data_IF_861304203273
#
_entry.id   IF_861304203273
#
_cell.length_a   1.000
_cell.length_b   1.000
_cell.length_c   1.000
_cell.angle_alpha   90.00
_cell.angle_beta   90.00
_cell.angle_gamma   90.00
#
_symmetry.space_group_name_H-M   'P 1'
#
loop_
_entity.id
_entity.type
_entity.pdbx_description
1 polymer ?
#
# COMPACT_ATOMS: atom_id res chain seq x y z
N UNK A 1 37.26 -28.31 -44.32
CA UNK A 1 37.77 -29.19 -45.58
C UNK A 1 38.65 -27.57 -45.75
N UNK A 2 40.21 -28.10 -45.65
CA UNK A 2 41.34 -26.90 -46.01
C UNK A 2 41.46 -25.45 -45.90
N UNK A 3 42.36 -25.17 -45.02
CA UNK A 3 43.38 -24.49 -45.00
C UNK A 3 43.91 -23.94 -45.91
N UNK A 4 44.26 -22.97 -46.27
CA UNK A 4 45.60 -22.33 -47.02
C UNK A 4 46.43 -21.45 -46.23
N UNK A 5 47.59 -21.68 -45.47
CA UNK A 5 48.31 -20.41 -45.01
C UNK A 5 48.93 -19.32 -46.27
N UNK A 6 49.44 -18.89 -45.92
CA UNK A 6 50.24 -17.90 -47.40
C UNK A 6 51.59 -17.07 -46.44
N UNK A 7 52.53 -17.61 -46.26
CA UNK A 7 53.52 -16.96 -45.58
C UNK A 7 54.15 -16.09 -46.48
N UNK A 8 53.89 -14.48 -46.34
CA UNK A 8 54.87 -13.72 -46.79
C UNK A 8 55.72 -13.25 -45.98
N UNK A 9 56.93 -12.46 -46.45
CA UNK A 9 58.02 -12.33 -45.80
C UNK A 9 58.58 -11.23 -46.37
N UNK A 10 58.88 -10.27 -45.45
CA UNK A 10 59.41 -8.91 -45.04
C UNK A 10 59.84 -8.55 -46.25
N UNK A 11 60.24 -6.98 -46.25
CA UNK A 11 60.91 -5.61 -45.01
C UNK A 11 59.99 -4.70 -44.68
N UNK A 12 60.76 -4.41 -43.56
CA UNK A 12 60.53 -3.19 -42.74
C UNK A 12 60.30 -1.43 -43.65
N UNK A 13 59.07 -1.11 -43.35
CA UNK A 13 59.18 0.24 -43.69
C UNK A 13 58.15 0.58 -42.57
N UNK A 14 58.71 1.29 -41.44
CA UNK A 14 57.37 2.18 -40.71
C UNK A 14 56.27 2.74 -41.74
N UNK A 15 55.05 2.30 -41.79
CA UNK A 15 54.11 3.19 -41.35
C UNK A 15 53.07 3.02 -40.37
N UNK A 16 52.69 4.19 -39.75
CA UNK A 16 51.70 4.06 -38.64
C UNK A 16 50.69 3.78 -39.18
N UNK A 17 49.83 2.59 -38.77
CA UNK A 17 48.38 2.50 -38.80
C UNK A 17 47.94 3.55 -38.11
N UNK A 18 47.23 4.65 -38.64
CA UNK A 18 46.30 5.69 -38.07
C UNK A 18 45.42 4.37 -38.20
N UNK A 19 44.58 4.00 -37.04
CA UNK A 19 43.41 3.59 -36.72
C UNK A 19 42.13 4.72 -37.17
N UNK A 20 41.14 4.45 -38.42
CA UNK A 20 40.82 5.11 -38.53
C UNK A 20 39.48 4.70 -37.67
N UNK A 21 39.52 5.90 -36.48
CA UNK A 21 38.19 5.76 -36.03
C UNK A 21 37.48 5.55 -36.57
N UNK A 22 36.48 4.76 -36.51
CA UNK A 22 34.92 4.19 -36.87
C UNK A 22 33.75 5.49 -36.34
N UNK A 23 33.68 6.52 -37.28
CA UNK A 23 33.03 7.82 -36.69
C UNK A 23 31.53 7.57 -36.39
N UNK A 24 31.17 6.16 -37.13
CA UNK A 24 29.60 5.41 -36.84
C UNK A 24 29.67 4.53 -35.52
N UNK A 25 30.81 4.46 -34.80
CA UNK A 25 30.58 3.78 -33.14
C UNK A 25 29.47 4.80 -32.55
N UNK A 26 28.87 4.27 -31.34
CA UNK A 26 28.42 4.53 -30.34
C UNK A 26 29.16 4.26 -29.84
N UNK A 27 29.79 5.40 -28.94
CA UNK A 27 30.14 5.33 -27.62
C UNK A 27 29.71 4.68 -26.05
N UNK A 28 29.99 4.64 -25.26
CA UNK A 28 29.58 4.03 -23.67
C UNK A 28 28.00 4.48 -23.51
N UNK A 29 28.08 5.89 -24.01
CA UNK A 29 27.18 7.32 -23.61
C UNK A 29 25.91 6.89 -24.83
N UNK A 30 26.53 6.08 -25.47
CA UNK A 30 25.09 6.15 -26.63
C UNK A 30 25.69 7.15 -27.77
N UNK A 31 26.36 7.66 -27.60
CA UNK A 31 26.75 8.84 -28.80
C UNK A 31 27.09 8.79 -30.00
N UNK A 32 26.70 8.72 -30.86
CA UNK A 32 27.60 8.24 -32.45
C UNK A 32 28.74 9.21 -32.56
N UNK A 33 30.19 8.46 -32.66
CA UNK A 33 31.41 9.05 -33.07
C UNK A 33 31.47 9.70 -31.77
N UNK A 34 31.13 9.47 -30.62
CA UNK A 34 31.35 10.29 -29.21
C UNK A 34 32.79 9.89 -28.75
N UNK A 35 33.90 10.34 -27.76
CA UNK A 35 34.24 9.93 -27.26
C UNK A 35 34.62 9.91 -25.30
N UNK A 36 33.37 9.32 -25.11
CA UNK A 36 33.14 9.70 -23.73
C UNK A 36 33.71 8.61 -22.91
N UNK A 37 34.37 8.22 -22.01
CA UNK A 37 35.14 7.55 -20.82
C UNK A 37 33.88 6.47 -19.81
N UNK A 38 33.39 6.17 -19.88
CA UNK A 38 32.40 5.35 -19.18
C UNK A 38 33.51 5.02 -17.70
N UNK A 39 33.28 4.43 -16.71
CA UNK A 39 33.05 3.59 -15.61
C UNK A 39 32.29 4.38 -14.36
N UNK A 40 32.84 4.16 -13.32
CA UNK A 40 32.43 4.65 -11.86
C UNK A 40 33.02 6.19 -11.66
N UNK A 41 32.06 7.37 -11.65
CA UNK A 41 32.56 8.39 -11.50
C UNK A 41 32.26 8.80 -10.10
N UNK A 42 32.34 8.04 -8.92
CA UNK A 42 32.04 8.18 -7.67
C UNK A 42 33.04 8.21 -6.90
N UNK A 43 33.94 8.99 -6.30
CA UNK A 43 35.36 8.77 -5.44
C UNK A 43 35.04 8.17 -4.49
N UNK A 44 33.86 7.82 -3.88
CA UNK A 44 33.69 6.83 -2.50
C UNK A 44 33.29 4.85 -2.98
N UNK A 45 33.62 5.15 -4.44
CA UNK A 45 33.37 3.77 -4.95
C UNK A 45 34.72 3.81 -5.15
N UNK A 46 34.41 2.23 -4.52
CA UNK A 46 36.10 1.13 -4.65
C UNK A 46 36.95 1.14 -5.91
N UNK A 47 36.08 0.94 -6.95
CA UNK A 47 36.08 1.45 -8.25
C UNK A 47 36.58 2.13 -8.99
N UNK A 48 36.38 3.73 -7.90
CA UNK A 48 36.34 4.83 -8.89
C UNK A 48 37.56 4.95 -10.28
N UNK A 49 37.07 5.59 -10.95
CA UNK A 49 37.62 5.95 -12.39
C UNK A 49 37.99 7.40 -12.57
N UNK A 50 39.49 8.00 -11.88
CA UNK A 50 38.94 9.56 -12.08
C UNK A 50 39.42 10.05 -13.59
N UNK A 51 39.11 9.55 -14.81
CA UNK A 51 39.42 9.69 -16.17
C UNK A 51 37.48 9.28 -16.79
N UNK A 52 36.64 8.54 -15.82
CA UNK A 52 35.57 8.71 -16.12
C UNK A 52 35.03 9.78 -16.82
N UNK A 53 34.09 10.17 -17.49
CA UNK A 53 33.34 11.28 -17.77
C UNK A 53 31.79 10.91 -18.10
N UNK A 54 31.38 9.63 -17.87
CA UNK A 54 30.00 9.31 -17.61
C UNK A 54 29.49 7.82 -16.67
N UNK A 55 29.11 8.34 -15.69
CA UNK A 55 28.66 7.15 -15.35
C UNK A 55 28.09 6.24 -16.05
N UNK A 56 28.72 4.71 -16.02
CA UNK A 56 28.21 3.59 -16.81
C UNK A 56 27.24 2.78 -15.46
N UNK A 57 26.87 3.10 -13.87
CA UNK A 57 26.23 2.22 -13.06
C UNK A 57 27.51 0.99 -12.63
N UNK A 58 28.64 1.18 -13.18
CA UNK A 58 29.48 0.10 -12.48
C UNK A 58 30.36 0.38 -11.17
N UNK A 59 29.73 1.48 -10.34
CA UNK A 59 30.12 1.70 -9.16
C UNK A 59 30.40 0.36 -7.87
N UNK A 60 31.55 -0.02 -7.49
CA UNK A 60 31.69 -0.91 -6.53
C UNK A 60 32.04 0.05 -5.19
N UNK A 61 31.04 -0.47 -3.92
CA UNK A 61 31.16 0.15 -2.60
C UNK A 61 31.48 -1.13 -1.30
N UNK A 62 32.63 -1.00 -0.87
CA UNK A 62 32.80 -1.80 0.30
C UNK A 62 31.60 -2.12 1.07
N UNK A 63 31.09 -3.62 1.23
CA UNK A 63 29.77 -3.98 1.65
C UNK A 63 30.13 -3.45 3.18
N UNK A 64 31.03 -2.97 3.78
CA UNK A 64 30.96 -2.67 5.56
C UNK A 64 31.36 -1.06 5.50
N UNK A 65 31.03 -0.04 4.66
CA UNK A 65 31.25 1.07 4.03
C UNK A 65 29.58 1.32 5.11
N UNK A 66 29.78 2.52 5.60
CA UNK A 66 28.73 3.18 5.63
C UNK A 66 27.74 4.39 5.11
N UNK A 67 26.79 4.53 5.19
CA UNK A 67 26.38 5.84 4.38
C UNK A 67 26.76 6.91 4.28
N UNK A 68 27.82 7.11 5.22
CA UNK A 68 28.71 8.76 5.21
C UNK A 68 29.75 8.13 4.92
N UNK A 69 30.57 7.19 4.09
CA UNK A 69 30.97 6.68 3.19
C UNK A 69 32.36 6.07 4.73
N UNK A 70 32.31 5.87 5.25
CA UNK A 70 33.37 5.52 6.47
C UNK A 70 32.72 3.82 6.31
N UNK A 71 33.96 3.42 6.38
CA UNK A 71 34.21 1.59 6.54
C UNK A 71 34.23 1.04 7.45
N UNK A 72 32.97 0.32 7.62
CA UNK A 72 33.02 0.14 9.62
C UNK A 72 32.61 0.71 10.26
N UNK A 73 32.10 2.01 9.96
CA UNK A 73 31.14 3.03 10.52
C UNK A 73 29.93 2.36 10.89
N UNK A 74 28.76 3.54 11.45
CA UNK A 74 27.96 3.33 12.45
C UNK A 74 26.78 4.12 12.10
N UNK A 75 27.04 5.02 10.86
CA UNK A 75 26.02 6.25 10.55
C UNK A 75 24.72 6.20 10.23
N UNK A 76 23.66 6.49 10.62
CA UNK A 76 22.28 6.21 9.81
C UNK A 76 21.93 7.80 9.20
N UNK A 77 22.14 7.67 7.89
CA UNK A 77 22.08 8.62 6.93
C UNK A 77 20.29 9.27 7.04
N UNK A 78 20.32 10.28 7.07
CA UNK A 78 19.09 11.05 6.83
C UNK A 78 18.49 12.63 7.10
N UNK A 79 17.73 13.32 6.80
CA UNK A 79 17.66 14.59 6.96
C UNK A 79 17.55 14.56 8.57
N UNK A 80 18.40 15.43 9.12
CA UNK A 80 18.39 15.66 10.44
C UNK A 80 17.43 16.91 10.90
N UNK A 81 17.05 17.80 9.95
CA UNK A 81 16.10 18.98 10.26
C UNK A 81 14.68 18.81 10.67
N UNK A 82 14.43 19.21 12.43
CA UNK A 82 13.06 18.28 12.42
C UNK A 82 11.97 19.40 11.63
N UNK A 83 12.33 20.05 11.01
CA UNK A 83 11.01 21.29 10.66
C UNK A 83 11.34 20.67 9.12
N UNK A 84 11.83 19.18 8.39
CA UNK A 84 11.71 18.92 7.41
C UNK A 84 10.38 17.96 7.20
N UNK A 85 9.95 17.59 6.15
CA UNK A 85 8.70 16.75 6.08
C UNK A 85 8.91 15.08 5.94
N UNK A 86 10.91 15.17 5.61
CA UNK A 86 10.90 13.87 6.14
C UNK A 86 12.17 13.61 7.10
N UNK A 87 12.28 14.78 7.65
CA UNK A 87 12.62 14.48 9.26
C UNK A 87 13.10 12.92 9.84
N UNK A 88 14.33 12.44 9.54
CA UNK A 88 14.93 11.46 10.26
C UNK A 88 15.08 11.13 11.69
N UNK A 89 14.57 11.14 13.02
CA UNK A 89 14.86 11.21 14.16
C UNK A 89 16.26 10.31 14.48
N UNK A 90 16.67 9.22 14.01
CA UNK A 90 17.67 8.12 14.10
C UNK A 90 18.66 8.71 13.24
N UNK A 91 18.61 9.26 12.19
CA UNK A 91 19.90 9.52 11.84
C UNK A 91 20.98 10.83 12.84
N UNK A 92 21.95 10.18 12.06
CA UNK A 92 23.35 10.60 12.55
C UNK A 92 24.04 12.03 12.18
N UNK A 93 23.59 11.41 10.50
CA UNK A 93 24.58 11.90 9.68
C UNK A 93 24.10 12.51 8.69
N UNK A 94 23.80 13.89 8.45
CA UNK A 94 22.69 14.44 7.61
C UNK A 94 23.32 14.16 6.27
N UNK A 95 22.50 13.28 5.38
CA UNK A 95 22.72 13.21 3.68
C UNK A 95 22.48 13.99 2.65
N UNK A 96 22.05 15.36 2.97
CA UNK A 96 21.03 16.47 2.55
C UNK A 96 19.66 16.70 1.31
N UNK A 97 19.31 15.26 2.43
CA UNK A 97 17.91 14.95 1.76
C UNK A 97 16.96 15.20 2.40
N UNK A 98 16.81 16.52 3.13
CA UNK A 98 15.69 17.14 3.91
C UNK A 98 15.04 18.19 2.45
N UNK A 99 13.54 17.36 2.73
CA UNK A 99 12.45 17.92 2.30
C UNK A 99 11.51 18.95 2.92
N UNK A 100 11.13 20.29 2.87
CA UNK A 100 10.16 20.92 3.18
C UNK A 100 9.46 21.15 2.14
N UNK A 101 7.78 20.88 2.92
CA UNK A 101 6.87 21.68 2.72
C UNK A 101 6.65 23.28 2.37
N UNK A 102 6.46 23.47 1.55
CA UNK A 102 6.87 25.25 1.60
C UNK A 102 5.36 25.95 0.80
N UNK A 103 4.47 25.11 1.01
CA UNK A 103 2.74 25.34 0.81
C UNK A 103 2.33 24.92 -0.22
N UNK A 104 3.12 23.90 -1.09
CA UNK A 104 2.74 23.50 -2.43
C UNK A 104 2.97 21.47 -2.74
N UNK A 105 2.11 21.43 -3.13
CA UNK A 105 2.71 19.82 -3.12
C UNK A 105 2.14 19.82 -4.67
N UNK A 106 3.59 19.11 -5.58
CA UNK A 106 3.37 18.97 -7.07
C UNK A 106 2.85 17.70 -7.04
N UNK A 107 1.78 17.41 -8.55
CA UNK A 107 1.60 16.66 -9.08
C UNK A 107 2.65 16.09 -9.85
N UNK A 108 3.22 14.69 -9.96
CA UNK A 108 4.45 14.33 -10.59
C UNK A 108 3.87 13.47 -11.73
N UNK A 109 2.48 12.99 -11.64
CA UNK A 109 1.58 12.38 -12.35
C UNK A 109 0.36 12.22 -11.27
N UNK A 110 -0.76 12.39 -12.60
CA UNK A 110 -2.44 11.68 -11.94
C UNK A 110 -2.50 10.35 -13.59
N UNK A 111 -3.45 9.71 -13.20
CA UNK A 111 -3.91 8.71 -13.82
C UNK A 111 -5.03 8.13 -14.06
N UNK A 112 -6.07 8.01 -14.70
CA UNK A 112 -7.31 7.08 -14.62
C UNK A 112 -6.96 5.97 -14.84
N UNK A 113 -7.50 4.53 -14.44
CA UNK A 113 -7.53 3.17 -14.42
C UNK A 113 -8.12 2.81 -15.23
N UNK A 114 -8.11 2.56 -16.63
CA UNK A 114 -9.26 2.29 -17.45
C UNK A 114 -9.95 0.85 -17.14
N UNK A 115 -11.41 0.87 -17.25
CA UNK A 115 -11.79 -0.05 -16.47
C UNK A 115 -12.11 -1.13 -15.02
N UNK A 116 -11.70 0.14 -14.58
CA UNK A 116 -11.66 -0.22 -12.96
C UNK A 116 -13.34 0.42 -12.57
N UNK A 117 -13.69 -1.09 -11.90
CA UNK A 117 -14.91 -0.27 -10.95
C UNK A 117 -14.69 0.36 -9.69
N UNK A 118 -15.91 0.34 -9.19
CA UNK A 118 -15.36 1.30 -7.65
C UNK A 118 -13.90 0.76 -6.89
N UNK A 119 -13.06 1.45 -6.75
CA UNK A 119 -11.77 1.02 -5.96
C UNK A 119 -12.26 1.27 -4.75
N UNK A 120 -11.55 -0.34 -3.76
CA UNK A 120 -11.25 0.04 -2.76
C UNK A 120 -10.32 -0.03 -1.55
N UNK A 121 -9.21 -0.47 -2.44
CA UNK A 121 -8.09 -0.36 -1.78
C UNK A 121 -6.78 -0.40 -2.57
N UNK A 122 -5.70 0.04 -2.31
CA UNK A 122 -4.55 0.21 -3.53
C UNK A 122 -3.45 -0.18 -2.10
N UNK A 123 -2.42 -0.86 -2.55
CA UNK A 123 -1.34 -1.29 -1.50
C UNK A 123 -0.16 -1.48 -2.78
N UNK A 124 1.25 -1.09 -1.89
CA UNK A 124 2.48 -1.42 -2.42
C UNK A 124 2.78 -2.97 -2.72
N UNK A 125 3.62 -2.66 -4.34
CA UNK A 125 4.12 -4.34 -4.88
C UNK A 125 5.34 -4.39 -4.43
N UNK A 126 6.34 -5.42 -4.41
CA UNK A 126 7.48 -5.31 -4.10
C UNK A 126 8.73 -5.00 -5.20
N UNK A 127 8.24 -4.83 -6.44
CA UNK A 127 8.81 -4.29 -7.53
C UNK A 127 8.63 -2.83 -7.81
N UNK A 128 7.75 -2.16 -6.71
CA UNK A 128 7.62 -0.88 -6.61
C UNK A 128 6.44 0.16 -7.34
N UNK A 129 5.58 -0.90 -7.83
CA UNK A 129 4.01 -0.83 -8.29
C UNK A 129 3.43 -0.97 -7.30
N UNK A 130 1.78 -1.46 -7.58
CA UNK A 130 0.88 -1.12 -7.46
C UNK A 130 -0.19 -2.39 -7.38
N UNK A 131 -1.00 -2.83 -6.25
CA UNK A 131 -2.03 -3.84 -6.49
C UNK A 131 -3.43 -3.09 -5.74
N UNK A 132 -4.39 -3.20 -6.74
CA UNK A 132 -5.60 -2.10 -6.36
C UNK A 132 -6.56 -3.37 -6.53
N UNK A 133 -7.69 -3.13 -5.59
CA UNK A 133 -8.63 -4.07 -5.10
C UNK A 133 -10.16 -3.19 -5.91
N UNK A 134 -10.77 -3.69 -6.37
CA UNK A 134 -12.12 -3.15 -7.00
C UNK A 134 -13.27 -3.92 -6.60
N UNK A 135 -14.49 -3.08 -6.62
CA UNK A 135 -15.86 -4.03 -6.85
C UNK A 135 -16.61 -3.42 -8.07
N UNK A 136 -17.78 -3.96 -8.05
CA UNK A 136 -18.68 -3.49 -9.42
C UNK A 136 -17.99 -3.46 -10.38
N UNK A 137 -17.03 -3.80 -10.79
CA UNK A 137 -16.45 -4.06 -12.61
C UNK A 137 -17.50 -5.16 -13.00
N UNK A 138 -18.48 -4.23 -14.06
CA UNK A 138 -19.53 -4.93 -14.72
C UNK A 138 -20.05 -4.42 -15.76
N UNK A 139 -20.67 -4.66 -17.15
CA UNK A 139 -21.60 -4.06 -18.06
C UNK A 139 -22.75 -3.74 -17.34
N UNK A 140 -23.08 -2.50 -16.72
CA UNK A 140 -24.56 -2.01 -16.06
C UNK A 140 -25.42 -1.41 -17.28
N UNK A 141 -24.63 -1.08 -18.44
CA UNK A 141 -25.56 -0.44 -19.48
C UNK A 141 -26.75 -1.47 -19.75
N UNK A 142 -27.65 -0.90 -19.43
CA UNK A 142 -29.21 -1.55 -19.57
C UNK A 142 -29.50 -2.45 -18.51
N UNK A 143 -29.30 -2.51 -16.83
CA UNK A 143 -29.84 -3.40 -16.32
C UNK A 143 -30.89 -3.10 -15.97
N UNK A 144 -31.95 -4.11 -15.90
CA UNK A 144 -33.52 -3.98 -15.36
C UNK A 144 -33.52 -4.80 -14.16
N UNK A 145 -34.32 -4.52 -13.42
CA UNK A 145 -35.06 -5.22 -12.17
C UNK A 145 -35.05 -6.96 -12.34
N UNK A 146 -35.41 -7.31 -14.05
CA UNK A 146 -35.54 -8.65 -14.11
C UNK A 146 -33.92 -8.79 -15.32
N UNK A 147 -32.97 -7.94 -15.12
CA UNK A 147 -32.04 -8.79 -15.38
C UNK A 147 -30.88 -7.96 -14.89
N UNK A 148 -30.85 -7.97 -13.43
CA UNK A 148 -29.86 -7.22 -13.05
C UNK A 148 -28.25 -7.37 -13.21
N UNK A 149 -27.12 -6.55 -12.94
CA UNK A 149 -26.20 -6.27 -13.07
C UNK A 149 -25.13 -7.36 -12.51
N UNK A 150 -24.35 -8.20 -13.41
CA UNK A 150 -23.64 -9.03 -13.04
C UNK A 150 -22.39 -8.44 -12.67
N UNK A 151 -22.08 -7.87 -10.96
CA UNK A 151 -20.52 -7.60 -10.78
C UNK A 151 -20.09 -8.22 -10.33
N UNK A 152 -18.53 -8.04 -10.60
CA UNK A 152 -17.65 -8.97 -10.35
C UNK A 152 -16.04 -8.27 -9.42
N UNK A 153 -15.97 -8.65 -8.62
CA UNK A 153 -14.60 -8.57 -7.71
C UNK A 153 -13.11 -8.32 -8.78
N UNK A 154 -12.86 -7.56 -8.86
CA UNK A 154 -11.56 -6.88 -9.33
C UNK A 154 -9.98 -6.95 -9.31
N UNK A 155 -8.82 -7.41 -9.62
CA UNK A 155 -7.64 -6.93 -9.59
C UNK A 155 -6.99 -6.43 -10.66
N UNK A 156 -6.40 -5.00 -9.91
CA UNK A 156 -5.97 -4.23 -11.22
C UNK A 156 -4.00 -4.26 -11.22
N UNK A 157 -2.96 -4.87 -11.68
CA UNK A 157 -1.70 -4.40 -11.04
C UNK A 157 -1.22 -3.24 -12.01
N UNK A 158 -1.05 -2.33 -11.22
CA UNK A 158 -0.03 -0.96 -11.89
C UNK A 158 1.54 -1.53 -11.68
N UNK A 159 2.36 -0.82 -12.97
CA UNK A 159 3.88 -0.97 -12.45
C UNK A 159 3.79 0.60 -11.27
N UNK A 160 5.55 0.91 -11.25
CA UNK A 160 5.70 2.06 -10.79
C UNK A 160 5.28 3.39 -11.03
N UNK A 161 5.29 3.46 -12.57
CA UNK A 161 4.60 4.65 -12.91
C UNK A 161 3.18 4.73 -12.87
N UNK A 162 2.46 3.61 -12.40
CA UNK A 162 0.86 3.77 -12.42
C UNK A 162 0.05 3.08 -13.94
N UNK A 163 1.10 2.55 -14.88
CA UNK A 163 0.31 1.93 -16.12
C UNK A 163 0.13 0.78 -15.69
N UNK A 164 -1.23 0.36 -16.29
CA UNK A 164 -2.06 -0.78 -16.26
C UNK A 164 -0.47 -1.73 -16.63
N UNK A 165 -0.54 -2.82 -15.72
CA UNK A 165 0.63 -4.12 -16.10
C UNK A 165 -0.82 -5.44 -17.03
N UNK A 166 -1.59 -5.47 -15.81
CA UNK A 166 -2.71 -6.09 -16.30
C UNK A 166 -3.97 -5.82 -15.26
N UNK A 167 -5.15 -6.64 -16.21
CA UNK A 167 -6.84 -5.91 -15.13
C UNK A 167 -7.48 -7.68 -14.89
N UNK A 168 -7.67 -8.24 -14.45
CA UNK A 168 -8.47 -9.48 -13.99
C UNK A 168 -9.92 -9.12 -13.29
N UNK A 169 -10.92 -9.97 -13.77
CA UNK A 169 -12.42 -9.76 -13.28
C UNK A 169 -12.48 -11.52 -12.41
N UNK A 170 -12.96 -11.60 -11.29
CA UNK A 170 -13.50 -13.35 -10.79
C UNK A 170 -14.83 -13.03 -10.73
N UNK A 171 -14.74 -13.93 -11.56
CA UNK A 171 -16.87 -14.39 -11.91
C UNK A 171 -17.09 -14.88 -10.55
N UNK A 172 -16.31 -15.59 -9.28
CA UNK A 172 -16.93 -15.93 -8.05
C UNK A 172 -17.00 -14.50 -6.78
N UNK A 173 -16.59 -13.33 -7.40
CA UNK A 173 -16.88 -12.38 -6.46
C UNK A 173 -17.30 -11.19 -6.98
N UNK A 174 -18.58 -10.60 -5.89
CA UNK A 174 -19.28 -9.47 -6.19
C UNK A 174 -18.08 -8.13 -6.39
N UNK A 175 -17.40 -8.26 -5.30
CA UNK A 175 -16.54 -7.26 -5.18
C UNK A 175 -15.16 -7.64 -3.89
N UNK A 176 -14.09 -7.26 -4.33
CA UNK A 176 -12.90 -7.55 -3.64
C UNK A 176 -12.60 -6.08 -2.69
N UNK A 177 -12.12 -6.07 -1.76
CA UNK A 177 -11.92 -4.75 -0.49
C UNK A 177 -10.69 -4.82 -0.35
N UNK A 178 -9.63 -6.09 -0.17
CA UNK A 178 -8.79 -5.85 0.06
C UNK A 178 -7.52 -6.91 -0.91
N UNK A 179 -6.21 -5.84 -1.11
CA UNK A 179 -5.39 -7.10 -1.61
C UNK A 179 -4.36 -6.51 -1.26
N UNK A 180 -3.73 -8.05 -1.48
CA UNK A 180 -1.89 -7.75 -1.13
C UNK A 180 -1.30 -8.80 -1.71
N UNK A 181 0.33 -8.37 -2.10
CA UNK A 181 1.76 -8.93 -2.72
C UNK A 181 1.29 -10.49 -1.46
N UNK A 182 1.69 -11.36 -2.28
CA UNK A 182 2.12 -12.97 -1.41
C UNK A 182 3.79 -13.35 -1.73
N UNK A 183 3.95 -13.86 -0.74
CA UNK A 183 5.55 -13.98 -0.59
C UNK A 183 6.56 -14.90 -1.52
N UNK A 184 5.70 -15.67 -2.21
CA UNK A 184 5.36 -15.73 -3.95
C UNK A 184 5.19 -15.38 -5.33
N UNK A 185 5.19 -14.09 -4.95
CA UNK A 185 5.05 -12.56 -5.70
C UNK A 185 3.48 -12.92 -6.77
N UNK A 186 2.82 -13.69 -6.41
CA UNK A 186 1.38 -13.61 -6.65
C UNK A 186 0.74 -12.76 -5.73
N UNK A 187 -0.73 -12.85 -5.49
CA UNK A 187 -1.71 -12.10 -5.06
C UNK A 187 -2.66 -12.60 -3.89
N UNK A 188 -2.88 -12.67 -2.74
CA UNK A 188 -4.17 -12.81 -2.08
C UNK A 188 -5.06 -11.39 -2.11
N UNK A 189 -6.57 -11.81 -2.30
CA UNK A 189 -7.76 -10.64 -1.94
C UNK A 189 -8.89 -11.16 -1.27
N UNK A 190 -9.54 -10.29 -0.89
CA UNK A 190 -10.70 -10.82 0.26
C UNK A 190 -11.96 -9.96 -0.37
N UNK A 191 -13.14 -10.20 -0.10
CA UNK A 191 -14.10 -9.56 -0.72
C UNK A 191 -15.77 -10.49 0.13
N UNK A 192 -16.60 -10.36 -0.70
CA UNK A 192 -17.68 -11.03 -1.12
C UNK A 192 -18.04 -11.44 -2.35
N UNK A 193 -19.04 -11.92 -1.95
CA UNK A 193 -20.02 -13.13 -3.23
C UNK A 193 -21.46 -12.74 -2.83
N UNK A 194 -22.39 -11.77 -3.88
CA UNK A 194 -23.46 -11.74 -3.69
C UNK A 194 -24.28 -12.15 -5.01
N UNK A 195 -25.18 -13.09 -4.51
CA UNK A 195 -25.94 -13.64 -6.28
C UNK A 195 -27.16 -12.45 -6.23
N UNK A 196 -27.17 -12.02 -7.31
CA UNK A 196 -27.91 -11.26 -8.44
C UNK A 196 -29.35 -11.37 -8.20
N UNK A 197 -29.84 -12.86 -8.07
CA UNK A 197 -30.79 -12.91 -8.81
C UNK A 197 -32.23 -13.84 -7.59
N UNK A 198 -31.72 -13.45 -6.39
CA UNK A 198 -32.92 -13.94 -5.22
C UNK A 198 -32.96 -13.05 -4.03
N UNK A 199 -34.06 -12.48 -3.68
CA UNK A 199 -34.62 -11.80 -2.66
C UNK A 199 -33.74 -12.22 -1.17
N UNK A 200 -33.59 -13.48 -1.05
CA UNK A 200 -32.73 -14.26 -0.16
C UNK A 200 -31.62 -14.64 -0.19
N UNK A 201 -30.95 -13.68 -1.05
CA UNK A 201 -29.09 -13.97 -0.62
C UNK A 201 -28.62 -12.48 -0.31
N UNK A 202 -27.42 -12.91 0.30
CA UNK A 202 -26.75 -12.73 1.19
C UNK A 202 -25.20 -12.63 1.25
N UNK A 203 -24.36 -11.68 1.26
CA UNK A 203 -22.85 -11.72 1.04
C UNK A 203 -22.49 -12.75 1.42
N UNK A 204 -21.58 -13.46 0.95
CA UNK A 204 -21.04 -14.04 1.62
C UNK A 204 -19.65 -14.43 1.49
N UNK A 205 -18.73 -14.73 2.42
CA UNK A 205 -17.08 -14.27 2.69
C UNK A 205 -16.29 -15.18 1.08
N UNK A 206 -15.81 -14.49 0.21
CA UNK A 206 -14.82 -14.37 -0.93
C UNK A 206 -13.73 -14.56 -0.57
N UNK A 207 -12.35 -15.20 -0.87
CA UNK A 207 -11.25 -14.92 -0.61
C UNK A 207 -10.41 -16.03 -2.12
N UNK A 208 -9.97 -15.12 -2.97
CA UNK A 208 -9.12 -15.65 -4.22
C UNK A 208 -7.54 -15.18 -4.24
N UNK A 209 -7.10 -16.16 -4.42
CA UNK A 209 -5.39 -16.50 -4.30
C UNK A 209 -4.74 -16.77 -5.78
N UNK A 210 -4.13 -15.66 -6.46
CA UNK A 210 -3.58 -15.78 -7.71
C UNK A 210 -2.51 -15.74 -7.95
N UNK A 211 -1.77 -16.38 -9.27
CA UNK A 211 -0.29 -15.83 -9.46
C UNK A 211 -0.03 -14.51 -9.71
N UNK A 212 1.46 -14.19 -10.02
CA UNK A 212 1.98 -12.89 -10.57
C UNK A 212 0.99 -12.19 -11.37
N UNK A 213 0.72 -12.94 -12.83
CA UNK A 213 -0.33 -12.77 -13.82
C UNK A 213 -1.64 -12.34 -13.58
N UNK A 214 -2.05 -12.92 -12.14
CA UNK A 214 -3.40 -12.35 -11.66
C UNK A 214 -4.55 -13.30 -11.94
N UNK A 215 -3.87 -14.79 -12.99
CA UNK A 215 -4.83 -15.83 -12.78
C UNK A 215 -4.85 -16.57 -11.43
N UNK A 216 -6.36 -17.06 -11.31
CA UNK A 216 -6.04 -17.75 -9.98
C UNK A 216 -5.73 -19.44 -9.70
N UNK A 217 -5.31 -19.79 -8.92
CA UNK A 217 -4.56 -20.72 -8.50
C UNK A 217 -5.39 -21.32 -7.46
N UNK A 218 -5.97 -20.65 -6.32
CA UNK A 218 -7.55 -21.15 -6.05
C UNK A 218 -8.38 -20.37 -5.48
N UNK A 219 -10.01 -20.57 -4.99
CA UNK A 219 -10.33 -19.64 -4.63
C UNK A 219 -11.23 -20.03 -3.48
N UNK A 220 -11.67 -19.35 -2.26
CA UNK A 220 -12.98 -20.12 -0.78
C UNK A 220 -14.13 -19.14 -1.46
N UNK A 221 -15.11 -19.41 -0.95
CA UNK A 221 -16.29 -19.17 -0.96
C UNK A 221 -16.99 -19.77 -0.11
N UNK A 222 -17.29 -19.17 1.22
CA UNK A 222 -17.75 -19.80 2.67
C UNK A 222 -19.15 -19.16 2.22
N UNK A 223 -20.29 -20.22 1.96
CA UNK A 223 -21.59 -19.95 2.03
C UNK A 223 -21.86 -20.25 3.27
N UNK A 224 -23.12 -18.91 3.96
CA UNK A 224 -23.46 -18.95 5.19
C UNK A 224 -24.26 -19.45 5.21
N UNK A 225 -25.24 -20.22 6.38
CA UNK A 225 -26.45 -20.91 6.44
C UNK A 225 -27.74 -19.36 6.36
N UNK A 226 -28.93 -19.78 5.77
CA UNK A 226 -29.44 -18.46 4.80
C UNK A 226 -29.88 -17.40 5.92
N UNK A 227 -29.66 -16.18 5.33
CA UNK A 227 -30.05 -14.82 6.11
C UNK A 227 -28.68 -14.61 6.84
N UNK A 228 -27.58 -14.62 6.59
CA UNK A 228 -26.15 -14.18 6.88
C UNK A 228 -25.07 -13.28 6.14
N UNK A 229 -25.05 -11.99 6.49
CA UNK A 229 -24.30 -11.08 5.96
C UNK A 229 -22.74 -11.78 5.75
N UNK A 230 -21.89 -11.87 5.48
CA UNK A 230 -19.86 -12.31 5.67
C UNK A 230 -19.82 -11.37 4.60
N UNK A 231 -18.41 -11.05 5.28
CA UNK A 231 -17.52 -9.69 4.29
C UNK A 231 -16.04 -10.26 4.73
N UNK A 232 -15.30 -10.82 3.94
CA UNK A 232 -13.71 -10.54 4.09
C UNK A 232 -13.21 -9.07 3.80
N UNK A 233 -12.98 -8.56 5.08
CA UNK A 233 -12.52 -6.63 4.44
C UNK A 233 -11.19 -6.60 4.25
N UNK A 234 -10.17 -7.34 5.13
CA UNK A 234 -8.82 -7.09 4.92
C UNK A 234 -8.37 -8.85 4.72
N UNK A 235 -7.38 -9.12 4.54
CA UNK A 235 -6.54 -9.86 4.12
C UNK A 235 -4.89 -9.88 4.19
N UNK A 236 -4.06 -10.71 4.92
CA UNK A 236 -3.07 -10.50 5.16
C UNK A 236 -2.39 -12.11 4.33
N UNK A 237 -1.33 -12.42 3.92
CA UNK A 237 -0.10 -13.45 4.29
C UNK A 237 0.37 -13.49 5.60
N UNK A 238 0.31 -13.93 6.41
CA UNK A 238 1.25 -14.52 7.72
C UNK A 238 2.87 -15.18 7.42
N UNK A 239 3.81 -14.40 8.68
CA UNK A 239 5.06 -15.14 8.48
C UNK A 239 5.36 -16.58 8.15
N UNK A 240 4.69 -17.56 8.80
CA UNK A 240 4.38 -18.80 8.34
C UNK A 240 3.76 -19.29 6.92
N UNK A 241 3.28 -18.09 6.00
CA UNK A 241 3.02 -18.58 4.89
C UNK A 241 1.61 -18.67 4.60
N UNK A 242 0.61 -18.62 6.20
CA UNK A 242 -0.99 -18.91 5.96
C UNK A 242 -1.35 -17.51 5.59
N UNK A 243 -2.72 -17.54 5.67
CA UNK A 243 -3.53 -16.24 5.53
C UNK A 243 -4.40 -16.15 6.38
N UNK A 244 -4.50 -15.04 6.85
CA UNK A 244 -5.73 -14.40 7.70
C UNK A 244 -6.16 -13.25 7.37
N UNK A 245 -7.89 -13.93 7.59
CA UNK A 245 -8.81 -12.45 6.78
C UNK A 245 -8.98 -11.94 8.31
N UNK A 246 -9.72 -10.55 8.43
CA UNK A 246 -10.50 -10.05 8.79
C UNK A 246 -12.29 -9.38 8.32
N UNK A 247 -12.98 -9.70 8.96
CA UNK A 247 -14.39 -8.81 8.18
C UNK A 247 -15.48 -8.83 9.36
N UNK A 248 -16.39 -9.23 8.95
CA UNK A 248 -17.85 -9.47 9.68
C UNK A 248 -18.97 -10.48 9.39
N UNK A 249 -18.76 -11.43 10.38
CA UNK A 249 -19.43 -12.32 10.02
C UNK A 249 -21.07 -12.19 10.79
N UNK A 250 -22.21 -12.85 10.51
CA UNK A 250 -23.25 -13.15 11.08
C UNK A 250 -23.81 -14.64 11.16
N UNK A 251 -24.12 -14.41 12.65
CA UNK A 251 -24.16 -15.85 12.96
C UNK A 251 -25.43 -16.36 13.68
N UNK A 252 -26.51 -15.09 13.13
CA UNK A 252 -27.84 -15.14 13.19
C UNK A 252 -28.99 -14.18 12.58
N UNK A 253 -28.41 -13.55 11.50
CA UNK A 253 -29.19 -12.66 10.59
C UNK A 253 -29.64 -11.80 11.32
N UNK A 254 -28.62 -11.14 12.24
CA UNK A 254 -29.37 -10.01 13.59
C UNK A 254 -27.92 -9.67 13.57
N UNK A 255 -27.23 -10.15 13.91
CA UNK A 255 -25.91 -9.54 14.89
C UNK A 255 -24.76 -9.81 14.18
N UNK A 256 -23.97 -8.88 13.79
CA UNK A 256 -22.35 -8.84 13.62
C UNK A 256 -21.77 -9.35 14.27
N UNK A 257 -20.70 -9.97 13.86
CA UNK A 257 -19.42 -10.59 14.47
C UNK A 257 -18.01 -9.69 13.86
N UNK A 258 -17.11 -9.39 14.60
CA UNK A 258 -15.71 -9.10 14.51
C UNK A 258 -15.41 -10.16 14.24
N UNK A 259 -14.64 -10.68 13.45
CA UNK A 259 -13.92 -12.21 13.64
C UNK A 259 -12.19 -12.03 12.75
N UNK A 260 -11.56 -13.11 13.10
CA UNK A 260 -10.44 -13.69 12.39
C UNK A 260 -10.91 -15.12 12.09
N UNK A 261 -10.12 -15.56 10.37
CA UNK A 261 -10.24 -17.07 9.98
C UNK A 261 -8.52 -16.69 9.38
N UNK A 262 -8.20 -18.07 9.60
CA UNK A 262 -7.01 -18.27 9.25
C UNK A 262 -7.15 -19.21 8.27
N UNK A 263 -6.52 -19.57 7.10
CA UNK A 263 -6.38 -20.50 6.35
C UNK A 263 -5.08 -20.89 5.56
N UNK A 264 -4.72 -22.20 5.41
CA UNK A 264 -3.26 -22.74 4.92
C UNK A 264 -3.14 -21.93 3.43
N UNK A 265 -2.18 -22.56 3.04
CA UNK A 265 -1.48 -22.07 1.50
C UNK A 265 -2.29 -22.76 1.04
N UNK A 266 -3.09 -23.13 0.78
CA UNK A 266 -4.24 -23.89 -0.21
C UNK A 266 -5.70 -23.52 0.06
N UNK A 267 -5.87 -22.53 0.90
CA UNK A 267 -7.04 -22.45 1.00
C UNK A 267 -8.33 -22.98 2.13
N UNK A 268 -7.68 -23.85 3.20
CA UNK A 268 -7.78 -24.62 3.92
C UNK A 268 -8.21 -23.93 5.04
N UNK A 269 -9.26 -24.38 5.61
CA UNK A 269 -9.64 -23.46 7.05
C UNK A 269 -9.26 -24.49 8.12
N UNK A 270 -7.88 -22.85 8.98
CA UNK A 270 -7.11 -23.84 10.20
C UNK A 270 -8.27 -23.41 11.13
N UNK A 271 -8.08 -21.84 11.44
CA UNK A 271 -9.02 -21.57 12.70
C UNK A 271 -9.73 -20.64 12.56
N UNK A 272 -10.86 -20.11 13.07
CA UNK A 272 -12.00 -19.02 13.33
C UNK A 272 -12.00 -18.57 15.00
N UNK A 273 -11.54 -17.43 14.93
CA UNK A 273 -12.20 -16.86 16.29
C UNK A 273 -12.68 -15.49 16.24
N UNK A 274 -13.86 -15.49 17.00
CA UNK A 274 -14.70 -14.16 17.41
C UNK A 274 -14.20 -13.09 18.11
N UNK A 275 -14.74 -12.04 17.78
CA UNK A 275 -14.49 -10.95 19.19
C UNK A 275 -15.31 -10.01 19.60
N UNK A 276 -16.67 -10.57 20.04
CA UNK A 276 -17.89 -9.81 20.11
C UNK A 276 -17.69 -9.27 21.15
N UNK A 277 -17.91 -8.23 21.32
CA UNK A 277 -18.74 -7.22 22.96
C UNK A 277 -19.74 -6.62 22.32
N UNK A 278 -21.11 -6.67 21.21
CA UNK A 278 -22.44 -5.91 21.37
C UNK A 278 -22.76 -6.91 19.99
N UNK A 279 -24.36 -6.26 20.13
CA UNK A 279 -24.85 -6.93 18.36
C UNK A 279 -24.35 -6.19 16.98
N UNK A 280 -23.32 -5.54 16.95
CA UNK A 280 -22.75 -4.34 15.91
C UNK A 280 -21.80 -4.51 16.06
N UNK A 281 -20.66 -5.48 15.24
CA UNK A 281 -19.42 -5.72 15.33
C UNK A 281 -18.89 -5.81 13.94
N UNK A 282 -17.72 -4.73 13.53
CA UNK A 282 -16.65 -4.66 12.14
C UNK A 282 -15.58 -4.63 12.53
N UNK A 283 -14.78 -5.06 12.08
CA UNK A 283 -13.51 -4.92 11.57
C UNK A 283 -12.70 -5.03 10.62
N UNK A 284 -12.20 -3.61 9.85
CA UNK A 284 -12.01 -3.38 8.72
C UNK A 284 -10.53 -3.99 7.93
N UNK A 285 -9.25 -3.67 9.14
CA UNK A 285 -7.91 -3.78 8.52
C UNK A 285 -7.20 -4.71 9.54
N UNK A 286 -6.29 -5.06 8.93
CA UNK A 286 -5.53 -6.04 9.90
C UNK A 286 -3.85 -5.94 9.57
N UNK A 287 -3.18 -6.41 10.64
CA UNK A 287 -1.42 -6.38 10.31
C UNK A 287 -0.97 -7.90 11.14
N UNK A 288 -0.42 -8.33 10.62
CA UNK A 288 0.89 -9.03 11.50
C UNK A 288 2.00 -8.09 11.70
N UNK A 289 2.27 -7.91 13.44
CA UNK A 289 3.28 -7.18 13.67
C UNK A 289 4.79 -7.76 13.52
N UNK A 290 5.57 -7.03 13.93
CA UNK A 290 7.13 -7.75 13.52
C UNK A 290 7.16 -8.56 14.79
N UNK A 291 6.70 -9.08 15.61
CA UNK A 291 6.91 -10.14 16.48
C UNK A 291 6.16 -10.97 16.03
N UNK A 292 4.77 -11.10 15.40
CA UNK A 292 4.06 -12.44 14.55
C UNK A 292 3.11 -12.65 15.09
N UNK A 293 2.45 -11.27 16.07
CA UNK A 293 1.12 -11.05 16.54
C UNK A 293 0.25 -10.57 15.49
N UNK A 294 -1.06 -10.46 15.67
CA UNK A 294 -2.16 -10.21 14.97
C UNK A 294 -3.30 -8.93 15.68
N UNK A 295 -2.67 -7.69 14.70
CA UNK A 295 -3.52 -6.13 15.01
C UNK A 295 -4.93 -6.25 14.13
N UNK A 296 -6.19 -5.93 14.55
CA UNK A 296 -7.28 -5.48 14.40
C UNK A 296 -8.20 -4.55 14.41
N UNK A 297 -8.77 -3.68 13.44
CA UNK A 297 -9.48 -2.63 13.93
C UNK A 297 -10.51 -2.32 13.33
N UNK A 298 -11.68 -1.43 13.91
CA UNK A 298 -13.03 -1.82 13.13
C UNK A 298 -14.27 -0.71 14.13
N UNK A 299 -15.24 -1.38 14.33
CA UNK A 299 -16.26 -0.85 15.42
C UNK A 299 -16.63 -2.05 16.30
N UNK A 300 -17.34 -1.60 17.24
CA UNK A 300 -18.47 -2.34 18.00
C UNK A 300 -20.07 -0.91 18.36
N UNK A 301 -20.54 -1.94 18.59
CA UNK A 301 -21.79 -0.74 18.61
C UNK A 301 -23.04 -1.77 18.70
N UNK A 302 -24.33 -0.43 18.50
CA UNK A 302 -25.96 -1.30 18.36
C UNK A 302 -26.59 -1.43 17.01
N UNK A 303 -27.25 -2.04 16.62
CA UNK A 303 -28.02 -1.20 15.16
C UNK A 303 -28.28 0.10 15.06
N UNK A 304 -28.68 0.77 15.95
CA UNK A 304 -28.84 1.84 16.42
C UNK A 304 -28.41 3.06 16.43
N UNK A 305 -26.79 3.15 15.86
CA UNK A 305 -25.81 3.77 16.69
C UNK A 305 -25.00 3.29 18.31
N UNK A 306 -24.52 4.37 18.46
CA UNK A 306 -23.41 3.85 19.67
C UNK A 306 -21.73 3.38 19.28
N UNK A 307 -21.89 3.83 18.15
CA UNK A 307 -20.73 3.16 17.42
C UNK A 307 -19.37 3.45 18.36
N UNK A 308 -18.26 2.27 18.70
CA UNK A 308 -17.19 2.35 19.53
C UNK A 308 -16.45 1.69 18.52
N UNK A 309 -15.11 2.54 18.51
CA UNK A 309 -14.03 2.16 18.00
C UNK A 309 -13.18 0.84 18.90
N UNK A 310 -13.11 -0.25 18.27
CA UNK A 310 -11.71 -0.81 18.95
C UNK A 310 -10.53 -1.22 18.12
N UNK A 311 -9.86 -1.79 19.32
CA UNK A 311 -8.67 -2.25 18.42
C UNK A 311 -8.36 -3.80 19.48
N UNK A 312 -8.26 -4.85 19.29
CA UNK A 312 -7.57 -6.26 19.53
C UNK A 312 -5.79 -6.66 18.89
N UNK A 313 -5.22 -7.53 19.67
CA UNK A 313 -4.18 -7.70 19.69
C UNK A 313 -4.61 -9.04 19.80
N UNK A 314 -4.24 -9.69 19.00
CA UNK A 314 -3.91 -12.10 19.75
C UNK A 314 -2.50 -11.89 19.16
N UNK A 315 -2.23 -13.47 19.78
CA UNK A 315 -1.15 -14.28 19.52
C UNK A 315 -1.32 -14.48 17.50
N UNK A 316 -0.57 -15.38 17.48
CA UNK A 316 -0.68 -15.98 15.54
C UNK A 316 -1.72 -16.91 15.67
N UNK A 317 -2.38 -17.68 16.70
CA UNK A 317 -3.06 -18.39 16.87
C UNK A 317 -4.78 -17.66 16.88
N UNK A 318 -4.65 -16.68 17.28
CA UNK A 318 -5.98 -15.95 17.25
C UNK A 318 -6.41 -15.52 18.49
N UNK A 319 -5.60 -16.06 19.96
CA UNK A 319 -5.98 -16.22 21.33
C UNK A 319 -5.33 -14.37 21.57
N UNK A 320 -6.72 -13.79 22.12
CA UNK A 320 -6.38 -12.19 22.78
C UNK A 320 -5.56 -12.26 23.75
N UNK A 321 -4.69 -11.45 23.01
CA UNK A 321 -3.72 -10.90 24.48
C UNK A 321 -4.13 -9.48 24.83
N UNK A 322 -4.70 -8.39 24.14
CA UNK A 322 -5.50 -7.24 24.42
C UNK A 322 -6.49 -7.34 23.68
N UNK A 323 -7.72 -6.15 24.47
CA UNK A 323 -8.72 -5.73 23.47
C UNK A 323 -9.12 -4.25 24.42
N UNK A 324 -9.26 -3.14 23.58
CA UNK A 324 -9.33 -1.85 23.99
C UNK A 324 -10.95 -1.34 23.01
N UNK A 325 -11.50 -0.96 23.65
CA UNK A 325 -12.92 0.03 22.90
C UNK A 325 -12.96 1.32 23.71
N UNK A 326 -13.36 2.31 23.15
CA UNK A 326 -13.27 3.92 24.33
C UNK A 326 -14.95 4.03 23.08
N UNK A 327 -15.78 4.88 24.11
CA UNK A 327 -17.15 5.58 24.03
C UNK A 327 -16.72 7.14 23.80
N UNK A 328 -15.98 7.71 24.63
CA UNK A 328 -15.87 8.68 25.29
C UNK A 328 -15.81 9.94 24.46
N UNK A 329 -15.57 9.94 22.83
CA UNK A 329 -15.52 10.70 21.59
C UNK A 329 -16.21 10.85 20.77
N UNK A 330 -17.76 10.35 21.65
CA UNK A 330 -19.15 10.11 20.46
C UNK A 330 -19.26 8.57 19.60
N UNK A 331 -19.37 8.46 18.81
CA UNK A 331 -19.46 7.28 17.96
C UNK A 331 -18.40 7.83 17.56
N UNK A 332 -17.33 6.50 17.22
CA UNK A 332 -16.30 6.00 16.78
C UNK A 332 -16.26 5.14 15.89
N UNK A 333 -15.37 4.79 14.42
CA UNK A 333 -14.99 3.62 13.76
C UNK A 333 -13.19 4.29 13.69
N UNK A 334 -12.89 2.99 13.58
CA UNK A 334 -11.17 2.37 12.77
C UNK A 334 -11.42 1.90 11.31
N UNK A 335 -11.17 2.41 10.58
CA UNK A 335 -10.77 2.02 9.14
C UNK A 335 -9.57 1.70 8.77
N UNK A 336 -8.46 2.61 8.77
CA UNK A 336 -6.86 2.36 8.75
C UNK A 336 -6.12 1.78 10.21
N UNK A 337 -4.87 1.42 9.58
CA UNK A 337 -3.84 0.55 10.71
C UNK A 337 -2.83 0.20 10.25
N UNK A 338 -1.93 0.65 11.22
CA UNK A 338 -0.53 0.47 10.69
C UNK A 338 0.19 0.02 11.76
N UNK A 339 1.37 -0.94 11.66
CA UNK A 339 2.30 -0.61 13.30
C UNK A 339 3.18 0.77 12.89
N UNK A 340 3.99 1.27 14.03
CA UNK A 340 4.30 2.78 14.12
C UNK A 340 5.94 1.71 14.15
N UNK A 341 6.79 2.65 13.40
CA UNK A 341 8.31 2.11 13.19
C UNK A 341 9.05 2.45 14.49
N UNK A 342 8.67 3.18 15.34
CA UNK A 342 9.24 3.42 16.85
C UNK A 342 8.38 2.47 17.79
N UNK A 343 7.51 1.11 17.32
CA UNK A 343 6.90 0.61 18.58
C UNK A 343 5.38 0.98 18.53
N UNK A 344 4.66 0.39 18.30
CA UNK A 344 3.07 0.18 19.11
C UNK A 344 2.23 0.10 17.80
N UNK A 345 1.15 0.17 17.72
CA UNK A 345 -0.05 0.34 16.69
C UNK A 345 -0.70 1.71 16.69
N UNK A 346 -0.98 2.32 15.34
CA UNK A 346 -1.67 3.13 14.98
C UNK A 346 -2.73 3.15 13.93
N UNK A 347 -4.47 3.88 14.51
CA UNK A 347 -5.11 3.39 13.48
C UNK A 347 -5.52 5.14 13.56
N UNK A 348 -6.52 5.03 12.76
CA UNK A 348 -7.06 6.10 12.03
C UNK A 348 -8.64 5.78 11.58
N UNK A 349 -9.68 6.67 12.01
CA UNK A 349 -10.95 6.96 11.11
C UNK A 349 -11.46 7.81 11.30
N UNK A 350 -13.00 8.13 11.83
CA UNK A 350 -13.73 8.73 12.42
C UNK A 350 -14.15 9.01 13.72
N UNK A 351 -14.18 10.52 14.64
CA UNK A 351 -15.09 10.18 15.80
C UNK A 351 -16.00 11.91 15.24
N UNK A 352 -16.99 11.34 16.70
CA UNK A 352 -17.76 12.93 16.28
C UNK A 352 -19.12 12.50 15.95
N UNK A 353 -19.78 11.58 15.47
CA UNK A 353 -20.69 11.17 14.65
C UNK A 353 -20.25 11.68 13.30
N UNK A 354 -19.49 10.92 12.60
CA UNK A 354 -18.69 11.68 10.97
C UNK A 354 -18.31 13.14 11.26
N UNK A 355 -18.16 13.58 12.04
CA UNK A 355 -17.75 15.09 11.99
C UNK A 355 -15.47 15.48 12.16
N UNK A 356 -15.08 14.40 12.40
CA UNK A 356 -14.23 14.71 13.00
C UNK A 356 -13.02 13.15 12.66
N UNK A 357 -11.88 13.92 12.21
CA UNK A 357 -10.55 12.74 11.72
C UNK A 357 -10.69 12.35 12.84
N UNK A 358 -10.13 10.77 13.27
CA UNK A 358 -9.41 10.24 14.49
C UNK A 358 -8.25 9.15 14.19
N UNK A 359 -7.25 9.71 15.05
CA UNK A 359 -5.95 8.79 15.05
C UNK A 359 -5.70 8.61 16.63
N UNK A 360 -4.93 7.27 16.77
CA UNK A 360 -4.74 7.26 18.32
C UNK A 360 -3.84 6.06 17.92
N UNK A 361 -2.63 6.30 18.84
CA UNK A 361 -1.24 5.57 18.81
C UNK A 361 -1.58 4.57 20.00
N UNK A 362 -1.29 2.98 20.27
CA UNK A 362 -1.87 2.33 21.49
C UNK A 362 -0.30 1.81 21.61
N UNK A 363 0.33 1.63 23.17
CA UNK A 363 1.10 0.77 23.07
C UNK A 363 1.07 -1.12 23.17
N UNK A 364 2.29 -1.55 22.46
CA UNK A 364 2.19 -2.97 21.76
C UNK A 364 2.35 -3.95 22.66
N UNK A 365 2.56 -3.54 23.89
CA UNK A 365 1.87 -4.37 25.23
C UNK A 365 0.90 -4.67 26.15
N UNK A 366 0.20 -3.97 26.05
CA UNK A 366 -0.73 -3.63 26.58
C UNK A 366 -1.47 -2.60 26.32
N UNK A 367 -2.22 -2.27 25.24
CA UNK A 367 -3.17 -1.32 24.72
C UNK A 367 -3.38 -0.04 24.95
N UNK A 368 -2.54 0.67 25.97
CA UNK A 368 -2.92 1.78 26.45
C UNK A 368 -2.65 2.29 25.56
N UNK A 369 -3.17 3.87 25.58
CA UNK A 369 -2.88 4.95 24.67
C UNK A 369 -1.76 5.45 25.02
N UNK A 370 -1.12 5.60 24.15
CA UNK A 370 0.49 6.80 24.23
C UNK A 370 -0.43 8.09 23.61
N UNK A 371 -1.23 8.56 22.44
CA UNK A 371 -2.32 9.33 22.20
C UNK A 371 -3.37 8.85 21.76
N UNK A 372 -4.58 10.07 21.37
CA UNK A 372 -5.43 9.90 20.92
C UNK A 372 -6.15 11.23 20.54
N UNK A 373 -6.62 11.79 19.37
CA UNK A 373 -6.42 12.59 18.80
C UNK A 373 -7.78 12.67 18.12
N UNK A 374 -8.81 13.49 18.45
CA UNK A 374 -9.77 14.16 17.12
C UNK A 374 -9.40 15.36 16.17
N UNK A 375 -8.86 15.11 15.59
CA UNK A 375 -8.11 15.90 14.37
C UNK A 375 -9.29 17.00 14.03
N UNK A 376 -9.79 17.97 14.42
CA UNK A 376 -10.89 19.04 14.46
C UNK A 376 -10.15 19.72 13.24
N UNK A 377 -10.41 19.28 12.23
CA UNK A 377 -10.01 20.39 10.54
C UNK A 377 -11.65 21.11 10.49
N UNK A 378 -10.88 22.98 10.41
CA UNK A 378 -11.79 23.92 10.23
C UNK A 378 -13.06 23.24 9.16
N UNK A 379 -13.00 22.18 8.54
CA UNK A 379 -14.13 21.77 7.12
C UNK A 379 -14.47 20.93 8.33
N UNK A 380 -15.89 20.63 8.00
CA UNK A 380 -16.58 19.28 8.73
C UNK A 380 -16.32 18.37 8.04
N UNK A 381 -15.37 17.55 8.37
CA UNK A 381 -14.52 16.23 7.74
C UNK A 381 -15.29 15.69 7.86
N UNK A 382 -14.99 14.40 6.90
CA UNK A 382 -15.41 12.86 7.40
C UNK A 382 -14.18 11.88 7.56
N UNK A 383 -14.49 10.53 7.49
CA UNK A 383 -13.79 9.58 8.10
C UNK A 383 -12.39 9.30 7.59
N UNK A 384 -11.12 9.40 8.32
CA UNK A 384 -10.01 8.92 7.51
C UNK A 384 -10.12 7.51 7.09
N UNK A 385 -9.61 7.22 5.87
CA UNK A 385 -10.02 5.37 5.46
C UNK A 385 -9.08 4.73 5.37
N UNK A 386 -7.94 5.56 5.13
CA UNK A 386 -6.10 4.89 5.22
C UNK A 386 -5.32 5.56 5.99
N UNK A 387 -4.17 4.85 6.66
CA UNK A 387 -3.05 5.50 6.92
C UNK A 387 -2.06 4.68 6.91
N UNK A 388 -0.57 5.63 6.68
CA UNK A 388 0.44 5.11 6.38
C UNK A 388 1.33 5.76 7.35
N UNK A 389 2.42 5.39 7.65
CA UNK A 389 3.65 5.74 8.37
C UNK A 389 4.55 6.72 7.78
N UNK A 390 5.13 8.00 8.02
CA UNK A 390 5.67 8.63 6.90
C UNK A 390 7.37 8.28 7.59
N UNK A 391 8.27 8.40 5.93
CA UNK A 391 9.89 8.35 6.89
C UNK A 391 10.02 10.09 7.25
N UNK A 392 10.65 9.87 8.35
CA UNK A 392 10.95 11.39 8.67
C UNK A 392 9.91 11.26 10.13
N UNK A 393 9.23 10.43 10.85
CA UNK A 393 8.23 10.51 11.67
C UNK A 393 6.66 10.52 11.34
N UNK A 394 5.88 10.52 11.98
CA UNK A 394 4.81 10.57 11.97
C UNK A 394 3.89 10.08 11.08
N UNK A 395 2.88 10.24 10.40
CA UNK A 395 1.53 9.65 9.42
C UNK A 395 1.16 10.23 8.62
N UNK A 396 1.42 9.52 6.92
CA UNK A 396 -0.22 10.68 6.22
C UNK A 396 -1.64 9.85 6.42
N UNK A 397 -2.28 10.32 6.51
CA UNK A 397 -3.78 10.12 6.55
C UNK A 397 -4.79 10.65 4.94
N UNK A 398 -5.22 9.34 4.81
CA UNK A 398 -6.30 10.07 3.26
C UNK A 398 -7.77 9.78 4.16
N UNK A 399 -8.68 10.62 3.86
CA UNK A 399 -10.14 11.17 4.02
C UNK A 399 -11.40 10.98 3.37
N UNK A 400 -12.30 10.37 3.38
CA UNK A 400 -13.41 10.53 2.64
C UNK A 400 -14.14 11.76 1.55
N UNK A 401 -12.98 13.13 1.89
CA UNK A 401 -13.15 14.08 1.00
C UNK A 401 -12.43 14.47 0.73
N UNK A 402 -10.64 13.42 0.19
CA UNK A 402 -9.42 13.14 -0.28
C UNK A 402 -8.76 14.46 0.11
N UNK A 403 -8.84 14.54 1.43
CA UNK A 403 -7.48 15.48 2.24
C UNK A 403 -6.71 14.63 2.70
N UNK A 404 -5.68 14.85 1.84
CA UNK A 404 -4.16 14.24 2.45
C UNK A 404 -3.82 14.83 3.72
N UNK A 405 -3.38 14.44 4.52
CA UNK A 405 -2.90 14.96 6.05
C UNK A 405 -2.14 14.62 6.71
N UNK A 406 -0.97 15.57 6.84
CA UNK A 406 0.00 14.85 7.31
C UNK A 406 0.02 14.96 8.88
N UNK A 407 0.67 14.61 9.96
CA UNK A 407 0.69 14.26 11.10
C UNK A 407 1.87 14.29 11.60
N UNK A 408 2.60 14.49 12.66
CA UNK A 408 3.63 14.58 13.59
C UNK A 408 3.40 13.31 13.98
N UNK A 409 4.60 12.62 14.95
CA UNK A 409 4.08 11.42 16.05
C UNK A 409 2.89 12.04 17.50
N UNK A 410 3.07 12.97 17.49
CA UNK A 410 1.52 13.31 18.39
C UNK A 410 0.67 13.39 18.01
N UNK A 411 0.66 13.46 16.60
CA UNK A 411 -1.00 13.68 16.18
C UNK A 411 -1.34 14.88 15.75
N UNK A 412 0.09 15.75 16.00
CA UNK A 412 -1.03 17.35 15.62
C UNK A 412 -0.46 17.32 14.07
N UNK A 413 -1.78 18.03 13.53
CA UNK A 413 -1.41 18.57 11.86
C UNK A 413 -0.52 19.28 11.67
N UNK A 414 0.80 18.75 10.81
CA UNK A 414 1.35 19.53 9.81
C UNK A 414 0.84 20.32 8.57
N UNK A 415 0.34 19.39 8.01
CA UNK A 415 -0.63 20.04 6.66
C UNK A 415 -1.94 19.56 6.17
N UNK A 416 -2.75 20.02 5.71
CA UNK A 416 -3.79 18.95 4.91
C UNK A 416 -4.60 19.93 3.85
N UNK A 417 -4.58 19.04 2.62
CA UNK A 417 -5.21 19.04 1.26
C UNK A 417 -5.27 18.54 0.46
N UNK A 418 -6.29 19.41 -0.59
CA UNK A 418 -7.10 18.40 -1.20
C UNK A 418 -6.26 17.95 -2.62
N UNK A 419 -6.60 16.67 -2.76
CA UNK A 419 -5.26 16.00 -3.61
C UNK A 419 -6.35 14.98 -4.74
N UNK A 420 -8.05 15.23 -5.13
CA UNK A 420 -9.05 14.52 -5.99
C UNK A 420 -8.89 12.80 -5.85
N UNK A 421 -8.14 12.09 -4.41
CA UNK A 421 -8.34 10.79 -4.53
C UNK A 421 -8.67 10.32 -2.98
N UNK A 422 -9.15 9.39 -2.75
CA UNK A 422 -10.00 9.67 -0.91
C UNK A 422 -9.47 7.79 -0.42
N UNK A 423 -9.27 6.69 -1.28
CA UNK A 423 -9.21 5.73 -0.63
C UNK A 423 -7.57 4.79 -0.32
N UNK A 424 -6.95 5.71 -0.44
CA UNK A 424 -5.48 4.91 -0.04
C UNK A 424 -4.18 5.86 -0.05
N UNK A 425 -3.66 5.54 0.30
CA UNK A 425 -2.44 6.21 0.70
C UNK A 425 -1.19 5.36 0.76
N UNK A 426 0.12 5.95 0.02
CA UNK A 426 1.25 5.32 0.38
C UNK A 426 2.25 6.12 -0.23
N UNK A 427 3.66 6.09 1.11
CA UNK A 427 4.37 7.27 1.11
C UNK A 427 5.71 5.53 -0.08
N UNK A 428 6.25 6.31 -0.66
CA UNK A 428 7.07 5.61 -1.66
C UNK A 428 8.95 5.78 -0.80
N UNK A 429 10.03 5.21 -0.92
CA UNK A 429 10.77 4.56 -0.65
C UNK A 429 11.84 6.15 -0.63
N UNK A 430 11.65 7.44 -1.86
CA UNK A 430 12.10 8.29 -1.95
C UNK A 430 10.89 9.89 -1.35
N UNK A 431 9.92 9.32 -0.48
CA UNK A 431 8.98 10.29 0.18
C UNK A 431 8.29 11.30 -0.73
N UNK A 432 7.96 10.98 -2.12
CA UNK A 432 6.83 10.90 -2.67
C UNK A 432 5.83 9.80 -2.25
N UNK A 433 4.62 10.64 -2.44
CA UNK A 433 3.55 9.84 -1.93
C UNK A 433 2.57 9.84 -3.12
N UNK A 434 1.65 8.80 -2.83
CA UNK A 434 0.74 7.71 -3.53
C UNK A 434 -0.41 7.82 -3.00
N UNK A 435 -1.35 8.64 -3.96
CA UNK A 435 -2.87 8.70 -3.30
C UNK A 435 -3.86 7.72 -4.76
N UNK A 436 -4.76 6.69 -4.24
CA UNK A 436 -5.71 5.93 -4.76
C UNK A 436 -7.27 5.83 -4.23
N UNK A 437 -7.96 6.56 -5.17
CA UNK A 437 -9.42 6.41 -4.95
C UNK A 437 -10.40 6.39 -5.98
N UNK A 438 -11.87 6.45 -6.06
CA UNK A 438 -12.53 6.79 -7.19
C UNK A 438 -12.43 8.56 -7.60
N UNK A 439 -11.90 8.74 -8.39
CA UNK A 439 -12.31 10.61 -8.83
C UNK A 439 -13.49 10.78 -8.81
N UNK A 440 -13.23 11.76 -7.65
CA UNK A 440 -14.32 13.25 -8.12
C UNK A 440 -15.66 12.98 -7.70
N UNK A 441 -15.99 13.04 -6.00
CA UNK A 441 -17.38 13.26 -5.78
C UNK A 441 -17.53 14.82 -6.38
N UNK A 442 -17.08 15.32 -6.80
CA UNK A 442 -17.57 16.80 -7.28
C UNK A 442 -17.95 17.27 -7.71
N UNK A 443 -19.18 16.80 -8.43
CA UNK A 443 -20.33 16.94 -9.26
C UNK A 443 -21.52 15.62 -8.44
N UNK A 444 -21.62 14.67 -7.70
CA UNK A 444 -22.52 14.22 -7.45
C UNK A 444 -23.22 13.00 -8.49
N UNK A 445 -22.21 12.74 -8.96
CA UNK A 445 -22.83 11.43 -9.93
C UNK A 445 -21.92 10.10 -9.60
N UNK A 446 -22.70 8.80 -9.70
CA UNK A 446 -22.40 7.89 -9.18
C UNK A 446 -21.40 7.71 -10.87
N UNK A 447 -20.22 7.24 -10.61
CA UNK A 447 -19.87 6.63 -12.03
C UNK A 447 -18.08 7.46 -11.99
N UNK A 448 -17.30 7.72 -10.88
CA UNK A 448 -16.26 8.11 -11.21
C UNK A 448 -15.35 6.96 -11.81
N UNK A 449 -14.68 7.29 -12.30
CA UNK A 449 -13.20 6.18 -12.50
C UNK A 449 -12.23 6.38 -11.67
N UNK A 450 -11.78 5.30 -11.06
CA UNK A 450 -10.98 4.78 -9.89
C UNK A 450 -9.21 5.74 -10.40
N UNK A 451 -8.96 6.63 -9.96
CA UNK A 451 -7.76 7.47 -10.06
C UNK A 451 -6.70 7.01 -8.86
N UNK A 452 -5.29 7.40 -9.58
CA UNK A 452 -4.20 7.53 -9.10
C UNK A 452 -3.57 8.46 -9.24
N UNK A 453 -2.72 8.81 -8.01
CA UNK A 453 -1.69 10.31 -8.28
C UNK A 453 -0.62 10.54 -7.47
N UNK A 454 0.48 10.48 -7.98
CA UNK A 454 1.83 10.45 -7.03
C UNK A 454 2.18 12.46 -7.08
N UNK A 455 2.30 12.18 -6.30
CA UNK A 455 2.61 13.81 -5.29
C UNK A 455 4.29 13.85 -5.03
N UNK A 456 4.83 15.03 -4.50
CA UNK A 456 5.92 15.29 -4.38
C UNK A 456 6.05 16.36 -3.74
N UNK A 457 7.11 16.38 -3.04
CA UNK A 457 7.24 17.78 -1.98
C UNK A 457 8.05 18.46 -2.61
N UNK A 458 7.96 19.75 -2.89
CA UNK A 458 9.39 20.41 -3.36
C UNK A 458 10.82 20.51 -2.26
N UNK A 459 11.89 19.93 -2.90
CA UNK A 459 13.26 19.77 -1.74
C UNK A 459 13.55 21.77 -1.88
N UNK A 460 14.07 22.14 -1.25
CA UNK A 460 14.89 23.20 -1.10
C UNK A 460 16.10 23.26 -1.28
#
# INVERSE_FOLDING_TARGET
MRIKSILCVIPLLFLSCDEAEDQNAEDCAGILGGNTICGCTDSDATNYNSEATYDDGSCEYDPNMDCAGIVGGNSICGCMDDSAVNYDPAANHDDGSCQYYDGQMHVVWEKEIPGAGEMWSMRPVSDGGFIVACGGAGDCTGGTYDNPCEYHGQLIRLDANGDVVWNQTYEGSSGLYHARETSDGGFIAAGYYECVNSMDCYPDLYIVKTDANGNEEWSVLEQSPANNNDWGRDIIQTQDGNYVVTGTWNDDGWNSTAALRKYDSNGELMWMNNYNNSTANESYEIIETSDGDLVFAGYSGTQHGDYKWFMVKTDSDGNQIWKKAKSSIGDAILYGLCEDPNGGYVAAGFCNSWRSNFITKRNPNNGNSTFTECIIGEFNVAGVYDITPATGGGYYLIDERSYLTKVDESGQVIFSEQVGSNLAVIELDNGDVVVGGDGAFLDGGYGGFATITRMSFSSR
#
